data_IF_303305603435
#
_entry.id   IF_303305603435
#
_cell.length_a   1.000
_cell.length_b   1.000
_cell.length_c   1.000
_cell.angle_alpha   90.00
_cell.angle_beta   90.00
_cell.angle_gamma   90.00
#
_symmetry.space_group_name_H-M   'P 1'
#
loop_
_entity.id
_entity.type
_entity.pdbx_description
1 polymer ?
#
# COMPACT_ATOMS: atom_id res chain seq x y z
N UNK A 1 4.03 -10.65 1.54
CA UNK A 1 2.86 -10.10 0.51
C UNK A 1 1.75 -10.37 1.06
N UNK A 2 0.99 -11.25 1.54
CA UNK A 2 -0.55 -12.06 1.60
C UNK A 2 -0.82 -11.40 3.00
N UNK A 3 0.21 -11.99 4.11
CA UNK A 3 0.11 -11.28 5.44
C UNK A 3 -0.26 -10.04 6.01
N UNK A 4 0.22 -9.10 5.29
CA UNK A 4 0.51 -7.48 5.25
C UNK A 4 -1.30 -7.27 4.62
N UNK A 5 -1.46 -7.86 3.32
CA UNK A 5 -2.80 -7.17 2.92
C UNK A 5 -3.88 -7.65 3.57
N UNK A 6 -4.19 -8.84 3.63
CA UNK A 6 -5.18 -10.01 3.85
C UNK A 6 -5.76 -8.73 5.09
N UNK A 7 -5.35 -8.46 6.47
CA UNK A 7 -5.57 -7.62 7.36
C UNK A 7 -5.88 -6.43 7.13
N UNK A 8 -4.85 -5.65 6.33
CA UNK A 8 -5.44 -4.59 5.91
C UNK A 8 -6.83 -4.26 4.92
N UNK A 9 -6.96 -5.20 3.75
CA UNK A 9 -7.89 -5.64 3.09
C UNK A 9 -9.75 -5.22 4.32
N UNK A 10 -9.36 -6.57 5.28
CA UNK A 10 -10.08 -6.76 6.03
C UNK A 10 -10.65 -5.52 6.98
N UNK A 11 -9.53 -4.66 7.31
CA UNK A 11 -9.85 -3.51 8.24
C UNK A 11 -10.75 -2.06 7.70
N UNK A 12 -10.31 -2.81 6.18
CA UNK A 12 -11.16 -1.57 5.22
C UNK A 12 -12.35 -1.99 4.62
N UNK A 13 -12.68 -2.90 4.69
CA UNK A 13 -13.69 -3.46 4.44
C UNK A 13 -14.88 -3.35 5.02
N UNK A 14 -14.37 -3.69 6.75
CA UNK A 14 -15.03 -4.25 7.66
C UNK A 14 -15.40 -2.37 8.29
N UNK A 15 -14.95 -1.34 7.98
CA UNK A 15 -14.99 0.21 8.65
C UNK A 15 -16.33 0.67 7.95
N UNK A 16 -17.16 0.88 9.83
CA UNK A 16 -18.12 1.47 9.22
C UNK A 16 -19.23 0.92 8.64
N UNK A 17 -19.31 -0.63 8.71
CA UNK A 17 -19.96 -1.42 8.61
C UNK A 17 -20.97 -2.22 9.35
N UNK A 18 -21.99 -3.17 9.15
CA UNK A 18 -22.80 -3.82 9.81
C UNK A 18 -21.83 -5.40 10.38
N UNK A 19 -21.94 -5.68 11.72
CA UNK A 19 -21.10 -6.50 12.49
C UNK A 19 -21.47 -7.86 11.50
N UNK A 20 -22.64 -8.18 11.03
CA UNK A 20 -22.40 -9.51 10.10
C UNK A 20 -21.80 -9.28 8.53
N UNK A 21 -22.03 -8.22 8.19
CA UNK A 21 -21.22 -7.75 6.80
C UNK A 21 -19.45 -7.76 7.10
N UNK A 22 -18.91 -7.46 8.64
CA UNK A 22 -17.87 -7.65 8.94
C UNK A 22 -17.13 -8.99 9.25
N UNK A 23 -18.16 -10.18 9.64
CA UNK A 23 -17.85 -11.69 9.80
C UNK A 23 -17.92 -12.10 8.78
N UNK A 24 -18.66 -12.09 7.44
CA UNK A 24 -18.74 -12.43 6.56
C UNK A 24 -17.55 -12.02 5.38
N UNK A 25 -16.99 -10.58 5.47
CA UNK A 25 -15.78 -10.25 4.67
C UNK A 25 -14.53 -11.19 5.60
N UNK A 26 -14.71 -11.46 7.09
CA UNK A 26 -13.78 -12.14 7.38
C UNK A 26 -13.42 -13.44 7.14
N UNK A 27 -14.77 -14.09 7.08
CA UNK A 27 -14.80 -15.66 6.55
C UNK A 27 -14.06 -16.04 5.09
N UNK A 28 -14.84 -14.78 4.22
CA UNK A 28 -14.35 -14.78 3.13
C UNK A 28 -13.12 -14.57 2.62
N UNK A 29 -12.32 -13.56 3.23
CA UNK A 29 -10.73 -13.28 3.30
C UNK A 29 -9.97 -14.45 3.69
N UNK A 30 -10.42 -15.07 5.50
CA UNK A 30 -9.63 -16.30 5.42
C UNK A 30 -9.67 -17.08 4.79
N UNK A 31 -10.75 -17.44 4.32
CA UNK A 31 -11.05 -18.67 3.20
C UNK A 31 -9.85 -18.62 1.92
N UNK A 32 -10.26 -17.42 1.47
CA UNK A 32 -9.61 -16.64 -0.03
C UNK A 32 -8.00 -16.58 0.56
N UNK A 33 -7.45 -16.41 1.44
CA UNK A 33 -6.31 -16.41 1.64
C UNK A 33 -5.87 -18.37 1.77
N UNK A 34 -6.37 -18.66 2.71
CA UNK A 34 -5.89 -20.01 2.71
C UNK A 34 -5.83 -20.96 1.39
N UNK A 35 -6.67 -20.62 0.60
CA UNK A 35 -6.72 -21.26 -0.20
C UNK A 35 -5.47 -20.94 -1.47
N UNK A 36 -5.22 -19.33 -1.92
CA UNK A 36 -4.33 -19.36 -2.45
C UNK A 36 -3.14 -19.67 -2.18
N UNK A 37 -2.70 -19.48 -0.78
CA UNK A 37 -1.47 -19.70 -0.04
C UNK A 37 -1.58 -21.78 -0.39
N UNK A 38 -1.98 -22.21 -0.29
CA UNK A 38 -2.14 -23.92 -0.24
C UNK A 38 -1.94 -24.04 -1.59
N UNK A 39 -2.50 -23.59 -2.69
CA UNK A 39 -2.17 -23.69 -4.33
C UNK A 39 -1.32 -22.89 -4.83
N UNK A 40 -0.60 -21.68 -4.09
CA UNK A 40 0.93 -21.47 -4.26
C UNK A 40 1.93 -22.65 -3.84
N UNK A 41 1.41 -22.77 -2.48
CA UNK A 41 3.12 -23.07 -1.95
C UNK A 41 2.96 -25.06 -2.81
N UNK A 42 1.53 -25.49 -3.02
CA UNK A 42 1.48 -26.77 -3.49
C UNK A 42 2.33 -27.10 -4.88
N UNK A 43 1.38 -25.49 -5.81
CA UNK A 43 1.86 -25.70 -7.11
C UNK A 43 2.81 -25.02 -7.71
N UNK A 44 3.51 -24.24 -7.27
CA UNK A 44 4.91 -23.40 -7.16
C UNK A 44 4.00 -22.24 -8.38
N UNK A 45 3.13 -21.84 -8.40
CA UNK A 45 1.97 -20.87 -9.03
C UNK A 45 2.52 -19.64 -9.19
N UNK A 46 3.37 -18.90 -8.94
CA UNK A 46 3.81 -17.50 -9.18
C UNK A 46 2.51 -16.27 -9.48
N UNK A 47 2.42 -17.03 -10.56
CA UNK A 47 1.29 -15.91 -11.09
C UNK A 47 -0.07 -15.79 -10.28
N UNK A 48 -0.43 -16.70 -9.72
CA UNK A 48 -1.83 -16.58 -8.60
C UNK A 48 -1.52 -15.69 -7.96
N UNK A 49 -0.09 -16.06 -7.30
CA UNK A 49 0.29 -15.57 -5.56
C UNK A 49 0.15 -13.98 -6.18
N UNK A 50 1.01 -13.89 -7.45
CA UNK A 50 1.22 -12.24 -7.72
C UNK A 50 0.04 -10.97 -7.96
N UNK A 51 -0.54 -12.00 -9.17
CA UNK A 51 -2.13 -11.25 -9.77
C UNK A 51 -2.93 -11.62 -8.31
N UNK A 52 -3.25 -11.99 -7.60
CA UNK A 52 -3.60 -11.76 -6.54
C UNK A 52 -3.58 -11.00 -5.35
N UNK A 53 -2.37 -10.76 -5.10
CA UNK A 53 -1.36 -9.50 -4.34
C UNK A 53 -1.40 -8.17 -4.77
N UNK A 54 -1.12 -8.32 -6.26
CA UNK A 54 -1.30 -6.72 -6.73
C UNK A 54 -2.96 -6.50 -6.80
N UNK A 55 -3.83 -7.78 -7.05
CA UNK A 55 -5.03 -6.87 -6.69
C UNK A 55 -5.66 -6.51 -5.62
N UNK A 56 -5.22 -7.26 -4.41
CA UNK A 56 -5.72 -6.79 -3.22
C UNK A 56 -4.96 -5.88 -2.80
N UNK A 57 -3.56 -5.04 -2.84
CA UNK A 57 -3.24 -3.83 -3.31
C UNK A 57 -3.74 -2.48 -3.87
N UNK A 58 -4.52 -3.15 -5.32
CA UNK A 58 -5.37 -2.17 -5.58
C UNK A 58 -6.33 -2.13 -5.10
N UNK A 59 -7.10 -3.16 -4.70
CA UNK A 59 -8.47 -2.75 -3.60
C UNK A 59 -8.17 -1.61 -3.01
N UNK A 60 -7.17 -2.25 -1.75
CA UNK A 60 -6.66 -1.28 -0.53
C UNK A 60 -6.74 0.30 -1.26
N UNK A 61 -5.73 0.66 -2.11
CA UNK A 61 -5.45 2.35 -2.96
C UNK A 61 -7.05 2.63 -2.95
N UNK A 62 -7.61 1.91 -4.06
CA UNK A 62 -8.71 2.61 -4.59
C UNK A 62 -9.95 2.87 -3.44
N UNK A 63 -10.03 1.74 -2.45
CA UNK A 63 -10.99 2.38 -0.99
C UNK A 63 -10.20 3.29 0.09
N UNK A 64 -9.10 3.30 0.47
CA UNK A 64 -8.21 4.45 0.68
C UNK A 64 -8.67 5.67 0.53
N UNK A 65 -8.65 5.75 -1.01
CA UNK A 65 -8.23 6.80 -1.86
C UNK A 65 -10.00 7.84 -1.79
N UNK A 66 -10.70 6.46 -1.70
CA UNK A 66 -12.51 6.90 -1.48
C UNK A 66 -13.50 7.82 -0.56
N UNK A 67 -12.38 6.69 0.72
CA UNK A 67 -12.83 7.07 1.97
C UNK A 67 -11.96 8.44 2.39
N UNK A 68 -10.99 8.50 1.88
CA UNK A 68 -10.14 10.17 2.58
C UNK A 68 -11.26 11.18 2.50
N UNK A 69 -11.88 11.28 1.50
CA UNK A 69 -12.50 12.57 1.13
C UNK A 69 -14.24 12.88 2.13
N UNK A 70 -14.39 11.54 2.82
CA UNK A 70 -15.41 11.01 3.47
C UNK A 70 -14.88 12.03 4.73
N UNK A 71 -14.21 11.72 5.58
CA UNK A 71 -13.68 10.97 6.47
C UNK A 71 -13.07 12.87 7.06
N UNK A 72 -12.27 13.78 5.96
CA UNK A 72 -11.39 14.65 6.69
C UNK A 72 -12.04 15.92 5.47
N UNK A 73 -13.21 16.43 6.54
CA UNK A 73 -13.80 17.70 5.87
C UNK A 73 -12.46 19.10 5.60
N UNK A 74 -11.47 18.54 6.53
CA UNK A 74 -10.54 20.40 6.11
C UNK A 74 -9.67 19.70 4.92
N UNK A 75 -9.93 20.71 3.60
CA UNK A 75 -9.04 20.29 2.67
C UNK A 75 -7.60 20.68 2.61
N UNK A 76 -7.16 21.14 3.70
CA UNK A 76 -5.82 21.18 3.60
C UNK A 76 -5.21 19.77 4.18
N UNK A 77 -5.51 19.30 5.47
CA UNK A 77 -5.41 18.19 6.03
C UNK A 77 -5.90 16.87 4.68
N UNK A 78 -6.74 16.95 4.51
CA UNK A 78 -7.27 16.08 3.50
C UNK A 78 -5.99 15.83 1.98
N UNK A 79 -5.39 16.84 1.52
CA UNK A 79 -4.56 16.99 0.43
C UNK A 79 -3.48 16.44 0.69
N UNK A 80 -2.86 17.27 2.09
CA UNK A 80 -1.51 16.21 2.62
C UNK A 80 -1.79 15.07 2.75
N UNK A 81 -2.52 14.48 3.53
CA UNK A 81 -3.01 12.19 3.22
C UNK A 81 -3.32 11.92 2.44
N UNK A 82 -3.79 12.71 1.21
CA UNK A 82 -4.13 11.93 -0.49
C UNK A 82 -2.69 12.42 -1.56
N UNK A 83 -1.96 13.40 -1.21
CA UNK A 83 -0.86 13.00 -1.10
C UNK A 83 0.45 12.43 -0.74
N UNK A 84 0.29 12.02 0.61
CA UNK A 84 1.20 10.67 0.97
C UNK A 84 0.45 9.32 0.82
N UNK A 85 -0.49 9.32 0.32
CA UNK A 85 -1.38 8.12 0.09
C UNK A 85 -0.64 7.74 -1.44
N UNK A 86 -1.12 8.50 -2.55
CA UNK A 86 -0.41 8.77 -3.61
C UNK A 86 1.07 8.30 -4.15
N UNK A 87 2.04 9.23 -3.33
CA UNK A 87 3.04 8.85 -3.10
C UNK A 87 3.47 6.85 -2.49
N UNK A 88 2.63 6.86 -1.57
CA UNK A 88 2.61 5.46 -1.31
C UNK A 88 2.50 4.24 -2.45
N UNK A 89 1.19 4.89 -2.98
CA UNK A 89 0.82 3.88 -4.05
C UNK A 89 1.78 3.31 -5.35
N UNK A 90 2.32 5.04 -5.75
CA UNK A 90 3.51 5.15 -6.69
C UNK A 90 4.68 4.49 -6.63
N UNK A 91 5.30 4.57 -5.09
CA UNK A 91 6.61 3.99 -4.46
C UNK A 91 6.20 2.26 -4.69
N UNK A 92 4.88 1.79 -4.12
CA UNK A 92 4.35 0.44 -4.62
C UNK A 92 4.75 0.04 -5.52
N UNK A 93 3.69 0.56 -6.51
CA UNK A 93 3.35 0.41 -7.67
C UNK A 93 4.89 0.24 -8.37
N UNK A 94 6.36 1.04 -8.29
CA UNK A 94 7.57 1.26 -8.79
C UNK A 94 7.56 0.04 -8.57
N UNK A 95 8.24 -0.53 -7.26
CA UNK A 95 8.53 -1.57 -6.14
C UNK A 95 7.90 -2.77 -7.17
N UNK A 96 6.78 -2.89 -6.94
CA UNK A 96 5.91 -4.34 -7.34
C UNK A 96 6.41 -4.48 -9.15
N UNK A 97 6.52 -3.54 -10.01
CA UNK A 97 6.96 -3.53 -11.28
C UNK A 97 8.53 -3.36 -11.30
N UNK A 98 9.25 -3.33 -10.64
CA UNK A 98 11.26 -3.92 -10.78
C UNK A 98 10.63 -5.43 -10.63
N UNK A 99 9.91 -5.70 -9.31
CA UNK A 99 10.08 -7.32 -8.73
C UNK A 99 9.29 -7.84 -9.61
N UNK A 100 8.82 -7.57 -10.41
CA UNK A 100 7.56 -8.17 -11.55
C UNK A 100 8.95 -8.71 -12.74
N UNK A 101 9.93 -7.59 -12.68
CA UNK A 101 10.82 -7.36 -13.76
C UNK A 101 12.08 -8.88 -13.47
N UNK A 102 12.57 -8.32 -12.32
CA UNK A 102 13.58 -8.78 -12.14
C UNK A 102 13.18 -10.43 -12.08
N UNK A 103 11.59 -11.02 -11.60
CA UNK A 103 11.44 -12.37 -11.22
C UNK A 103 11.56 -13.09 -12.80
N UNK A 104 10.81 -12.05 -13.63
CA UNK A 104 11.31 -12.58 -15.31
C UNK A 104 12.58 -12.04 -15.30
N UNK A 105 13.30 -11.65 -15.72
CA UNK A 105 14.69 -11.93 -16.20
C UNK A 105 15.33 -12.75 -15.82
N UNK A 106 15.04 -12.80 -14.46
CA UNK A 106 16.00 -14.04 -13.55
C UNK A 106 15.44 -15.14 -14.02
N UNK A 107 14.62 -15.61 -14.46
CA UNK A 107 13.93 -16.69 -15.23
C UNK A 107 14.69 -16.96 -16.55
N UNK A 108 15.13 -15.56 -17.08
CA UNK A 108 15.88 -16.01 -18.11
C UNK A 108 17.14 -15.81 -18.78
N UNK A 109 18.00 -14.89 -18.01
CA UNK A 109 18.98 -14.34 -17.93
C UNK A 109 19.47 -15.74 -16.17
N UNK A 110 19.79 -16.53 -16.38
CA UNK A 110 20.50 -17.20 -15.01
C UNK A 110 22.33 -16.70 -14.86
N UNK A 111 22.78 -16.47 -15.79
CA UNK A 111 24.72 -15.70 -15.97
C UNK A 111 24.49 -14.34 -15.45
N UNK A 112 23.40 -13.52 -15.43
CA UNK A 112 23.52 -11.75 -15.16
C UNK A 112 23.06 -12.16 -13.59
N UNK A 113 22.74 -13.01 -13.15
CA UNK A 113 21.92 -13.20 -11.46
C UNK A 113 22.91 -12.72 -10.45
N UNK A 114 24.53 -12.88 -11.06
CA UNK A 114 25.63 -12.96 -10.24
C UNK A 114 26.01 -11.06 -9.79
N UNK A 115 25.94 -11.12 -10.71
CA UNK A 115 25.91 -9.02 -10.26
C UNK A 115 25.32 -8.57 -10.57
N UNK A 116 24.11 -8.41 -10.78
CA UNK A 116 23.15 -7.74 -11.05
C UNK A 116 21.90 -7.82 -9.97
N UNK A 117 21.60 -9.08 -9.73
CA UNK A 117 20.48 -9.68 -9.06
C UNK A 117 20.23 -9.23 -7.66
N UNK A 118 21.29 -9.14 -7.08
CA UNK A 118 21.43 -8.77 -5.33
C UNK A 118 21.00 -7.10 -4.92
N UNK A 119 21.87 -6.33 -6.17
CA UNK A 119 21.40 -4.97 -5.44
C UNK A 119 20.35 -4.74 -6.12
N UNK A 120 19.43 -5.41 -7.37
CA UNK A 120 18.70 -4.79 -7.45
C UNK A 120 17.32 -5.29 -6.74
N UNK A 121 17.74 -6.44 -6.57
CA UNK A 121 16.62 -7.20 -5.27
C UNK A 121 16.31 -6.69 -3.82
N UNK A 122 17.66 -5.84 -3.62
CA UNK A 122 17.33 -4.98 -2.50
C UNK A 122 16.46 -3.25 -2.64
N UNK A 123 16.68 -3.18 -3.90
CA UNK A 123 15.83 -1.49 -4.44
C UNK A 123 14.29 -1.77 -4.16
N UNK A 124 14.15 -3.16 -5.05
CA UNK A 124 12.68 -3.24 -4.78
C UNK A 124 11.97 -3.73 -3.61
N UNK A 125 12.49 -4.13 -2.84
CA UNK A 125 12.27 -4.38 -1.50
C UNK A 125 11.95 -3.38 -0.77
N UNK A 126 12.69 -2.45 -0.74
CA UNK A 126 12.99 -0.62 0.02
C UNK A 126 11.96 -0.10 -0.47
N UNK A 127 11.33 -0.01 -1.56
CA UNK A 127 10.10 0.61 -2.55
C UNK A 127 9.10 -0.19 -1.43
N UNK A 128 8.83 -1.35 -1.99
CA UNK A 128 7.49 -2.51 -1.41
C UNK A 128 7.45 -1.88 -0.09
N UNK A 129 8.46 -2.12 0.77
CA UNK A 129 8.13 -2.18 1.98
C UNK A 129 7.86 -0.31 2.59
N UNK A 130 8.27 0.78 2.20
CA UNK A 130 7.48 2.14 2.31
C UNK A 130 6.76 1.93 1.66
N UNK A 131 6.03 1.05 0.72
CA UNK A 131 4.65 1.67 0.22
C UNK A 131 3.71 0.82 1.20
N UNK A 132 4.06 -0.29 1.81
CA UNK A 132 3.39 -1.22 2.85
C UNK A 132 3.29 -0.24 4.07
N UNK A 133 4.18 0.62 4.47
CA UNK A 133 4.26 1.33 5.61
C UNK A 133 3.35 2.24 5.18
N UNK A 134 3.29 2.87 4.43
CA UNK A 134 2.67 4.42 4.46
C UNK A 134 0.94 3.45 4.00
N UNK A 135 0.70 2.55 3.48
CA UNK A 135 -0.51 1.45 3.35
C UNK A 135 -1.35 1.29 5.24
N UNK A 136 -0.55 0.81 5.97
CA UNK A 136 -0.79 0.43 7.12
C UNK A 136 -0.65 2.20 8.09
N UNK A 137 -0.24 3.04 7.97
CA UNK A 137 0.17 4.06 8.78
C UNK A 137 -1.23 4.89 8.28
N UNK A 138 -1.41 4.90 6.99
CA UNK A 138 -2.32 5.64 6.14
C UNK A 138 -3.94 4.82 6.77
N UNK A 139 -4.18 3.70 6.27
CA UNK A 139 -5.34 3.16 6.65
C UNK A 139 -5.45 2.89 8.59
N UNK A 140 -4.93 2.65 9.47
CA UNK A 140 -4.76 2.76 10.81
C UNK A 140 -5.16 4.25 11.27
N UNK A 141 -4.65 5.41 10.57
CA UNK A 141 -4.71 6.76 11.02
C UNK A 141 -6.35 7.41 10.58
N UNK A 142 -6.63 6.10 9.19
CA UNK A 142 -8.18 6.72 9.34
C UNK A 142 -9.24 5.87 9.46
N UNK A 143 -9.00 4.84 10.29
CA UNK A 143 -9.74 3.85 10.58
C UNK A 143 -9.27 4.11 12.51
N UNK A 144 -8.52 4.56 12.97
CA UNK A 144 -8.83 5.31 14.33
C UNK A 144 -9.51 6.27 14.63
N UNK A 145 -9.77 7.00 13.57
CA UNK A 145 -10.86 8.36 13.64
C UNK A 145 -9.70 9.56 14.39
N UNK A 146 -8.49 9.18 14.70
CA UNK A 146 -8.01 10.21 15.08
C UNK A 146 -6.83 11.40 13.67
N UNK A 147 -7.62 12.13 13.03
CA UNK A 147 -7.31 12.49 12.23
C UNK A 147 -6.98 13.80 12.59
N UNK A 148 -6.23 14.60 12.88
CA UNK A 148 -5.62 15.57 13.43
C UNK A 148 -4.73 16.77 12.32
N UNK A 149 -4.66 17.78 12.35
CA UNK A 149 -4.13 18.24 10.94
C UNK A 149 -2.32 18.26 11.25
N UNK A 150 -2.23 17.64 12.46
CA UNK A 150 -0.41 17.21 12.51
C UNK A 150 -0.12 15.76 12.83
N UNK A 151 -1.19 14.56 12.28
CA UNK A 151 -1.14 13.25 12.45
C UNK A 151 -0.11 13.26 11.45
N UNK A 152 0.27 13.73 10.39
CA UNK A 152 1.49 12.85 9.54
C UNK A 152 2.96 13.17 10.13
N UNK A 153 2.74 14.42 10.84
CA UNK A 153 4.03 14.94 11.57
C UNK A 153 4.93 13.61 12.52
N UNK A 154 3.83 12.95 13.33
CA UNK A 154 4.30 12.11 14.47
C UNK A 154 4.46 10.82 13.95
N UNK A 155 4.54 10.44 12.88
CA UNK A 155 4.31 9.13 12.16
C UNK A 155 5.85 9.51 11.59
N UNK A 156 6.70 8.05 11.68
CA UNK A 156 8.01 7.83 11.59
C UNK A 156 8.50 7.99 9.85
N UNK A 157 9.54 8.13 9.26
CA UNK A 157 10.17 8.44 8.37
C UNK A 157 9.43 7.84 7.06
N UNK A 158 8.92 7.73 5.39
CA UNK A 158 9.46 8.85 5.44
C UNK A 158 8.06 10.15 5.09
N UNK A 159 6.75 9.50 6.15
CA UNK A 159 5.93 10.08 5.98
C UNK A 159 5.68 11.95 6.02
N UNK A 160 6.28 12.65 7.79
CA UNK A 160 7.07 13.90 7.57
C UNK A 160 7.43 14.48 6.61
N UNK A 161 8.59 13.72 5.84
CA UNK A 161 9.22 14.95 4.95
C UNK A 161 8.41 14.54 3.56
N UNK A 162 7.44 13.70 2.95
CA UNK A 162 6.41 13.82 2.18
C UNK A 162 5.42 14.78 2.35
N UNK A 163 4.88 14.71 3.97
CA UNK A 163 4.07 15.75 4.11
C UNK A 163 4.64 17.36 3.91
N UNK A 164 5.78 17.80 4.89
CA UNK A 164 6.49 18.74 4.43
C UNK A 164 6.95 19.40 3.00
N UNK A 165 7.51 18.29 2.23
CA UNK A 165 7.59 18.75 0.50
C UNK A 165 6.13 19.45 0.33
N UNK A 166 4.99 18.32 0.12
CA UNK A 166 3.43 19.20 0.00
C UNK A 166 3.04 20.23 0.14
N UNK A 167 3.46 20.56 1.26
CA UNK A 167 2.80 22.13 2.36
C UNK A 167 3.78 22.92 1.42
N UNK A 168 5.03 22.64 1.48
CA UNK A 168 6.13 23.92 0.98
C UNK A 168 5.46 23.82 -0.57
N UNK A 169 5.25 22.85 -1.35
CA UNK A 169 5.00 23.19 -2.85
C UNK A 169 3.61 23.87 -2.96
N UNK A 170 2.48 23.65 -1.94
CA UNK A 170 1.50 24.15 -1.89
C UNK A 170 1.63 26.22 -1.49
N UNK A 171 2.72 26.39 -0.42
CA UNK A 171 2.83 27.36 -0.24
C UNK A 171 3.17 28.41 -0.48
N UNK A 172 4.14 27.75 -2.29
CA UNK A 172 4.94 28.73 -3.22
C UNK A 172 3.43 28.63 -4.20
N UNK A 173 3.29 28.16 -4.56
CA UNK A 173 1.70 28.20 -5.68
C UNK A 173 0.76 28.86 -4.95
N UNK A 174 0.76 29.20 -3.94
CA UNK A 174 -0.22 29.95 -3.56
C UNK A 174 0.11 31.79 -3.36
N UNK A 175 1.90 31.89 -3.37
CA UNK A 175 2.10 33.41 -3.51
C UNK A 175 2.07 33.66 -4.65
N UNK A 176 1.93 33.16 -6.15
CA UNK A 176 2.04 32.99 -7.91
C UNK A 176 0.74 33.58 -8.06
N UNK A 177 -0.03 33.47 -7.21
CA UNK A 177 -1.21 34.31 -7.39
C UNK A 177 -1.72 35.47 -6.72
#
# INVERSE_FOLDING_TARGET
MHLLTTPLLYRILSFQTSPERTRIVGIILSLLFTVVMVVHMVMDEFLLHAVTFGTAVYLIATRTLKIIPRLIPDPVTRKNIQSVALFGCASFIFGYLVWLIDEWACRVLTKTRQAVGLPLAFLWHVFTAIGGYIAVAIIDLLTSGEVRNDSTEHLAWPIPVIARLTARGNGLARKDK
#
